data_IF_238109452632
#
_entry.id   IF_238109452632
#
_cell.length_a   1.000
_cell.length_b   1.000
_cell.length_c   1.000
_cell.angle_alpha   90.00
_cell.angle_beta   90.00
_cell.angle_gamma   90.00
#
_symmetry.space_group_name_H-M   'P 1'
#
loop_
_entity.id
_entity.type
_entity.pdbx_description
1 polymer ?
#
# COMPACT_ATOMS: atom_id res chain seq x y z
N UNK A 1 -7.15 -9.64 7.28
CA UNK A 1 -6.51 -9.22 5.91
C UNK A 1 -4.94 -8.78 6.15
N UNK A 2 -4.08 -9.09 5.17
CA UNK A 2 -2.99 -8.03 5.40
C UNK A 2 -3.51 -6.88 4.64
N UNK A 3 -2.56 -5.89 4.64
CA UNK A 3 -2.55 -4.45 4.26
C UNK A 3 -2.87 -4.33 2.79
N UNK A 4 -1.77 -5.28 2.32
CA UNK A 4 -1.71 -4.65 0.95
C UNK A 4 -3.38 -5.59 -0.35
N UNK A 5 -3.68 -6.70 0.32
CA UNK A 5 -5.01 -7.33 0.04
C UNK A 5 -6.07 -6.04 0.12
N UNK A 6 -5.89 -5.95 1.54
CA UNK A 6 -7.29 -4.57 1.59
C UNK A 6 -6.93 -3.65 0.98
N UNK A 7 -5.90 -2.98 0.57
CA UNK A 7 -5.74 -1.45 -0.23
C UNK A 7 -6.03 -1.98 -1.59
N UNK A 8 -5.78 -3.13 -2.25
CA UNK A 8 -6.10 -3.72 -3.78
C UNK A 8 -7.40 -4.04 -3.90
N UNK A 9 -8.02 -4.22 -3.34
CA UNK A 9 -9.63 -4.88 -2.91
C UNK A 9 -11.06 -3.55 -2.77
N UNK A 10 -10.08 -2.49 -2.56
CA UNK A 10 -10.99 -1.23 -1.82
C UNK A 10 -10.83 -0.20 -3.04
N UNK A 11 -12.41 0.01 -3.60
CA UNK A 11 -12.30 0.81 -5.12
C UNK A 11 -13.88 1.62 -4.34
N UNK A 12 -13.77 2.89 -4.69
CA UNK A 12 -15.19 3.52 -5.07
C UNK A 12 -15.40 3.35 -6.37
N UNK A 13 -16.46 2.40 -6.90
CA UNK A 13 -17.01 2.81 -8.85
C UNK A 13 -15.42 2.17 -9.04
N UNK A 14 -15.05 2.91 -10.40
CA UNK A 14 -13.88 2.28 -11.05
C UNK A 14 -12.53 3.35 -10.81
N UNK A 15 -12.33 3.90 -9.86
CA UNK A 15 -11.09 4.68 -9.05
C UNK A 15 -10.65 4.39 -7.37
N UNK A 16 -9.72 4.06 -7.35
CA UNK A 16 -9.24 3.57 -6.15
C UNK A 16 -9.28 4.61 -5.06
N UNK A 17 -9.65 4.27 -3.86
CA UNK A 17 -9.92 4.94 -2.69
C UNK A 17 -9.67 6.08 -1.96
N UNK A 18 -7.96 6.49 -2.00
CA UNK A 18 -7.87 7.17 -2.21
C UNK A 18 -7.10 8.55 -3.18
N UNK A 19 -7.63 8.26 -4.66
CA UNK A 19 -7.98 9.47 -5.44
C UNK A 19 -9.92 9.61 -5.39
N UNK A 20 -10.42 9.50 -4.97
CA UNK A 20 -12.02 9.48 -4.42
C UNK A 20 -12.10 10.75 -3.77
N UNK A 21 -12.11 12.25 -4.06
CA UNK A 21 -12.12 13.27 -3.53
C UNK A 21 -13.31 13.30 -1.90
N UNK A 22 -14.21 12.72 -2.72
CA UNK A 22 -15.48 12.59 -1.18
C UNK A 22 -15.10 11.52 -0.16
N UNK A 23 -14.27 11.04 -0.57
CA UNK A 23 -13.89 9.85 0.87
C UNK A 23 -12.68 10.01 1.50
N UNK A 24 -12.54 10.30 2.75
CA UNK A 24 -11.28 9.69 3.61
C UNK A 24 -10.64 8.79 4.29
N UNK A 25 -9.26 8.75 4.24
CA UNK A 25 -8.84 7.30 4.96
C UNK A 25 -8.35 7.50 5.77
N UNK A 26 -9.01 6.84 7.23
CA UNK A 26 -8.65 6.99 8.50
C UNK A 26 -7.95 5.21 8.63
N UNK A 27 -6.90 5.80 9.97
CA UNK A 27 -6.43 4.62 10.39
C UNK A 27 -6.25 4.77 12.13
N UNK A 28 -6.67 2.92 12.46
CA UNK A 28 -6.23 3.18 13.66
C UNK A 28 -5.05 2.37 14.25
N UNK A 29 -4.32 2.48 14.70
CA UNK A 29 -3.18 1.99 14.92
C UNK A 29 -2.44 1.86 16.25
N UNK A 30 -2.21 0.73 16.32
CA UNK A 30 -0.85 0.65 17.62
C UNK A 30 0.14 0.80 17.10
N UNK A 31 0.76 0.82 16.16
CA UNK A 31 2.04 1.07 15.46
C UNK A 31 1.96 1.88 14.46
N UNK A 32 3.08 2.91 14.50
CA UNK A 32 3.08 3.96 13.23
C UNK A 32 3.43 2.98 11.97
N UNK A 33 2.76 3.25 11.22
CA UNK A 33 3.44 3.28 9.77
C UNK A 33 4.49 4.00 9.12
N UNK A 34 5.25 3.44 8.40
CA UNK A 34 6.28 4.12 8.07
C UNK A 34 5.90 4.88 6.53
N UNK A 35 4.49 4.51 5.92
CA UNK A 35 4.55 5.39 4.93
C UNK A 35 2.51 5.37 5.46
N UNK A 36 2.04 6.74 4.25
CA UNK A 36 1.28 6.74 4.72
C UNK A 36 0.15 5.65 3.79
N UNK A 37 -1.29 5.36 3.83
CA UNK A 37 -2.02 5.23 3.06
C UNK A 37 -2.12 5.07 1.84
N UNK A 38 -2.10 6.69 1.38
CA UNK A 38 -2.09 6.73 0.01
C UNK A 38 -0.28 6.59 -1.07
N UNK A 39 0.21 6.62 -0.30
CA UNK A 39 1.80 6.39 -0.69
C UNK A 39 1.66 4.84 -0.85
N UNK A 40 1.07 3.91 0.05
CA UNK A 40 0.82 2.52 -0.44
C UNK A 40 -0.03 2.17 -1.46
N UNK A 41 -0.93 3.18 -1.82
CA UNK A 41 -2.16 2.54 -2.64
C UNK A 41 -1.21 2.94 -4.00
N UNK A 42 -0.63 4.28 -4.37
CA UNK A 42 0.74 4.47 -5.16
C UNK A 42 1.46 3.42 -5.57
N UNK A 43 2.16 3.11 -4.43
CA UNK A 43 3.37 1.76 -4.51
C UNK A 43 2.81 0.78 -5.44
N UNK A 44 1.28 0.02 -4.72
CA UNK A 44 0.46 -0.82 -5.25
C UNK A 44 0.52 -0.80 -6.55
N UNK A 45 -0.45 0.25 -7.04
CA UNK A 45 -0.82 0.33 -8.32
C UNK A 45 0.59 0.31 -9.38
N UNK A 46 1.25 0.94 -8.86
CA UNK A 46 2.63 1.04 -9.82
C UNK A 46 3.38 -0.50 -9.88
N UNK A 47 2.86 -1.99 -9.26
CA UNK A 47 3.53 -2.64 -9.05
C UNK A 47 2.46 -4.13 -9.29
N UNK A 48 1.08 -3.53 -9.22
CA UNK A 48 0.37 -4.92 -9.00
C UNK A 48 -0.85 -4.21 -10.14
N UNK A 49 -0.91 -5.40 -10.41
CA UNK A 49 -2.28 -5.20 -11.71
C UNK A 49 -3.93 -5.06 -11.01
N UNK A 50 -4.63 -4.23 -11.27
CA UNK A 50 -5.71 -4.15 -10.65
C UNK A 50 -6.49 -5.27 -10.82
N UNK A 51 -7.60 -5.52 -10.17
CA UNK A 51 -8.74 -6.86 -10.46
C UNK A 51 -8.15 -8.01 -10.73
N UNK A 52 -7.03 -8.08 -10.89
CA UNK A 52 -5.97 -9.24 -11.09
C UNK A 52 -6.46 -10.22 -9.47
N UNK A 53 -5.85 -11.38 -9.94
CA UNK A 53 -6.28 -12.48 -8.55
C UNK A 53 -4.71 -12.54 -8.22
N UNK A 54 -4.72 -12.84 -6.84
CA UNK A 54 -3.59 -12.95 -6.10
C UNK A 54 -2.14 -13.89 -6.76
N UNK A 55 -2.90 -14.70 -7.14
CA UNK A 55 -1.53 -15.56 -8.23
C UNK A 55 -1.22 -14.78 -9.49
N UNK A 56 -1.70 -14.37 -9.88
CA UNK A 56 -1.98 -13.57 -11.17
C UNK A 56 -0.91 -12.34 -11.31
N UNK A 57 -0.85 -11.70 -9.81
CA UNK A 57 0.44 -10.89 -9.45
C UNK A 57 1.55 -11.32 -8.67
N UNK A 58 2.59 -10.60 -9.11
CA UNK A 58 3.66 -10.92 -8.65
C UNK A 58 3.87 -10.13 -7.57
N UNK A 59 3.60 -11.15 -6.53
CA UNK A 59 3.26 -11.13 -4.82
C UNK A 59 4.93 -10.56 -4.04
N UNK A 60 5.97 -10.77 -5.22
CA UNK A 60 7.25 -10.15 -4.59
C UNK A 60 7.86 -9.03 -4.48
N UNK A 61 6.50 -8.16 -5.18
CA UNK A 61 6.81 -6.59 -5.07
C UNK A 61 5.96 -6.13 -3.57
N UNK A 62 5.80 -7.22 -2.61
CA UNK A 62 4.98 -7.12 -2.04
C UNK A 62 5.34 -7.54 -0.49
N UNK A 63 5.65 -8.79 -0.47
CA UNK A 63 6.33 -10.19 0.44
C UNK A 63 7.99 -9.57 0.67
N UNK A 64 8.76 -9.27 -0.76
CA UNK A 64 10.26 -9.43 -0.64
C UNK A 64 10.97 -8.09 -0.73
N UNK A 65 11.68 -7.97 0.24
CA UNK A 65 12.18 -6.52 0.15
C UNK A 65 13.42 -6.58 -0.31
N UNK A 66 14.05 -7.53 -0.78
CA UNK A 66 15.54 -7.96 -1.58
C UNK A 66 14.97 -7.59 -2.96
N UNK A 67 13.92 -8.03 -3.24
CA UNK A 67 13.40 -8.11 -4.66
C UNK A 67 12.89 -6.89 -5.03
N UNK A 68 12.41 -6.27 -3.99
CA UNK A 68 12.00 -4.74 -4.25
C UNK A 68 13.06 -3.98 -4.56
N UNK A 69 14.05 -4.02 -3.69
CA UNK A 69 15.24 -3.10 -3.75
C UNK A 69 15.82 -3.13 -4.73
N UNK A 70 16.24 -4.56 -5.84
CA UNK A 70 16.66 -5.03 -6.59
C UNK A 70 15.86 -4.48 -8.46
N UNK A 71 14.41 -5.04 -7.90
CA UNK A 71 13.84 -5.14 -9.49
C UNK A 71 12.40 -3.83 -9.40
N UNK A 72 12.17 -3.07 -8.28
CA UNK A 72 11.22 -1.76 -8.59
C UNK A 72 11.82 -0.59 -9.09
N UNK A 73 11.54 -0.10 -9.71
CA UNK A 73 11.65 1.08 -10.76
C UNK A 73 11.60 2.43 -9.33
N UNK A 74 11.86 2.65 -8.78
CA UNK A 74 12.18 4.02 -8.00
C UNK A 74 11.73 5.58 -8.50
N UNK A 75 11.68 5.79 -9.51
CA UNK A 75 11.44 6.84 -10.45
C UNK A 75 10.27 6.60 -11.09
N UNK A 76 9.20 5.86 -10.82
CA UNK A 76 7.70 5.40 -10.90
C UNK A 76 6.88 6.14 -10.46
N UNK A 77 7.26 6.69 -9.22
CA UNK A 77 6.29 6.78 -8.16
C UNK A 77 7.19 8.10 -7.27
N UNK A 78 6.45 9.27 -7.17
CA UNK A 78 7.09 10.60 -7.02
C UNK A 78 8.01 10.63 -5.54
N UNK A 79 7.21 10.03 -4.71
CA UNK A 79 7.96 9.65 -3.50
C UNK A 79 8.85 9.01 -3.08
N UNK A 80 9.86 7.69 -4.00
CA UNK A 80 10.62 7.11 -4.31
C UNK A 80 11.34 7.46 -5.02
N UNK A 81 11.44 8.83 -6.00
CA UNK A 81 12.17 9.29 -6.49
C UNK A 81 13.05 9.51 -6.27
N UNK A 82 13.26 10.43 -5.02
CA UNK A 82 14.43 10.75 -4.43
C UNK A 82 15.54 9.49 -3.99
N UNK A 83 15.16 8.39 -3.60
CA UNK A 83 15.69 7.65 -3.01
C UNK A 83 16.59 6.84 -4.42
N UNK A 84 18.33 7.59 -4.34
CA UNK A 84 19.19 6.85 -5.49
C UNK A 84 20.23 5.95 -4.61
N UNK A 85 20.32 6.27 -3.28
CA UNK A 85 21.30 5.42 -2.76
C UNK A 85 20.52 3.81 -2.22
N UNK A 86 21.28 2.73 -2.68
CA UNK A 86 21.39 1.14 -2.28
C UNK A 86 20.62 1.15 -0.92
N UNK A 87 21.40 1.84 0.04
CA UNK A 87 21.07 1.66 1.54
C UNK A 87 19.48 2.33 1.65
N UNK A 88 19.28 3.30 1.25
CA UNK A 88 17.67 4.00 1.18
C UNK A 88 17.07 3.22 0.69
N UNK A 89 17.33 2.82 -0.71
CA UNK A 89 16.22 1.79 -1.38
C UNK A 89 15.70 0.78 -0.51
N UNK A 90 16.94 -0.13 0.33
CA UNK A 90 16.67 -1.43 1.04
C UNK A 90 16.35 -1.15 2.39
N UNK A 91 16.43 0.11 2.78
CA UNK A 91 15.69 1.02 3.77
C UNK A 91 14.27 0.32 3.67
N UNK A 92 13.82 1.67 2.43
CA UNK A 92 12.38 1.86 1.83
C UNK A 92 11.89 0.55 1.39
N UNK A 93 12.11 -0.51 0.76
CA UNK A 93 11.51 -1.87 0.60
C UNK A 93 11.63 -2.59 2.07
N UNK A 94 11.98 -2.65 3.06
CA UNK A 94 11.96 -2.98 4.35
C UNK A 94 10.63 -2.42 4.99
N UNK A 95 10.74 -1.24 5.17
CA UNK A 95 9.73 -0.83 5.74
C UNK A 95 8.31 -0.83 4.87
N UNK A 96 8.19 -0.59 3.74
CA UNK A 96 6.88 -0.69 2.84
C UNK A 96 6.81 -2.16 3.43
N UNK A 97 7.53 -3.45 3.16
CA UNK A 97 7.68 -4.89 3.64
C UNK A 97 6.61 -5.15 4.78
N UNK A 98 7.20 -4.54 5.90
CA UNK A 98 6.77 -4.33 7.05
C UNK A 98 5.30 -3.75 7.29
N UNK A 99 4.91 -2.55 6.46
CA UNK A 99 4.04 -1.91 6.52
C UNK A 99 2.48 -3.04 5.73
N UNK A 100 2.97 -3.08 4.18
CA UNK A 100 2.05 -4.31 3.75
C UNK A 100 1.45 -5.48 4.33
N UNK A 101 2.63 -6.12 5.11
CA UNK A 101 2.44 -7.42 5.94
C UNK A 101 1.50 -6.89 7.25
N UNK A 102 1.32 -6.09 7.80
CA UNK A 102 0.18 -5.87 8.91
C UNK A 102 -1.16 -7.02 8.73
N UNK A 103 -1.58 -7.04 9.93
CA UNK A 103 -2.91 -7.58 9.72
C UNK A 103 -3.89 -6.22 9.78
N UNK A 104 -4.74 -6.24 8.60
CA UNK A 104 -6.01 -4.92 8.82
C UNK A 104 -7.53 -5.64 8.67
N UNK A 105 -8.47 -4.72 9.02
CA UNK A 105 -9.50 -4.60 8.85
C UNK A 105 -10.05 -3.43 8.29
N UNK A 106 -10.74 -3.56 7.27
CA UNK A 106 -11.55 -2.48 6.60
C UNK A 106 -13.16 -2.18 6.96
N UNK A 107 -12.78 -0.84 6.90
CA UNK A 107 -14.68 -0.43 7.58
C UNK A 107 -14.85 0.49 6.21
N UNK A 108 -16.19 0.74 5.71
CA UNK A 108 -16.39 1.56 5.21
C UNK A 108 -17.87 2.53 5.77
N UNK A 109 -17.56 3.50 6.13
CA UNK A 109 -18.27 4.21 7.07
C UNK A 109 -19.22 5.64 5.95
N UNK A 110 -19.80 5.01 5.53
CA UNK A 110 -21.39 5.66 3.93
C UNK A 110 -21.78 7.10 4.66
N UNK A 111 -21.91 7.26 6.26
CA UNK A 111 -22.31 8.58 7.14
C UNK A 111 -21.48 9.14 6.74
N UNK A 112 -19.93 9.05 7.62
CA UNK A 112 -18.75 10.12 7.31
C UNK A 112 -18.07 9.95 6.17
N UNK A 113 -18.17 9.29 4.97
CA UNK A 113 -17.82 8.84 3.90
C UNK A 113 -16.12 8.62 4.07
N UNK A 114 -15.98 7.56 5.33
CA UNK A 114 -14.33 7.14 5.62
C UNK A 114 -14.28 5.62 5.44
N UNK A 115 -12.79 5.65 4.61
CA UNK A 115 -12.54 4.21 4.86
C UNK A 115 -11.68 3.94 6.30
N UNK A 116 -11.77 3.10 7.08
CA UNK A 116 -11.37 2.91 8.36
C UNK A 116 -10.03 1.43 8.19
N UNK A 117 -9.09 1.87 7.90
CA UNK A 117 -8.28 1.03 8.41
C UNK A 117 -7.95 0.17 9.32
N UNK A 118 -8.46 -0.37 10.21
CA UNK A 118 -8.20 -0.88 11.86
C UNK A 118 -7.15 -1.82 11.68
N UNK A 119 -5.92 -1.81 12.31
CA UNK A 119 -5.26 -2.56 12.73
C UNK A 119 -5.35 -3.47 13.91
N UNK A 120 -4.56 -4.77 13.59
CA UNK A 120 -5.14 -5.43 14.93
C UNK A 120 -3.74 -6.19 15.09
N UNK A 121 -2.49 -5.49 15.25
CA UNK A 121 -1.32 -5.78 15.58
C UNK A 121 -0.69 -5.44 16.90
#
# INVERSE_FOLDING_TARGET
MKLYQGLTQVQVNEEMADDAPDFNITTDLVKPLHYSPSELYRYLDAVLKPGSRHDQNNLKYVTDAAFIGENFDFNSVPFTAKLKDFEFKMAFARNLVSDLNRHVSVNINTKDHAFELLFVD
#
